data_IF_756557053467
#
_entry.id   IF_756557053467
#
_cell.length_a   1.000
_cell.length_b   1.000
_cell.length_c   1.000
_cell.angle_alpha   90.00
_cell.angle_beta   90.00
_cell.angle_gamma   90.00
#
_symmetry.space_group_name_H-M   'P 1'
#
loop_
_entity.id
_entity.type
_entity.pdbx_description
1 polymer ?
#
# COMPACT_ATOMS: atom_id res chain seq x y z
N UNK A 1 1.38 -36.71 -23.36
CA UNK A 1 2.18 -35.53 -21.91
C UNK A 1 3.06 -35.09 -22.46
N UNK A 2 3.28 -33.98 -22.11
CA UNK A 2 4.54 -33.15 -22.69
C UNK A 2 4.30 -31.69 -21.69
N UNK A 3 5.39 -32.04 -20.58
CA UNK A 3 5.50 -31.61 -19.42
C UNK A 3 6.37 -30.12 -20.11
N UNK A 4 5.79 -29.05 -19.85
CA UNK A 4 6.57 -27.57 -20.30
C UNK A 4 6.98 -27.45 -19.01
N UNK A 5 8.09 -27.31 -18.93
CA UNK A 5 8.62 -26.48 -17.90
C UNK A 5 8.32 -24.70 -18.28
N UNK A 6 8.01 -24.18 -17.33
CA UNK A 6 7.99 -23.25 -16.52
C UNK A 6 9.52 -22.42 -16.32
N UNK A 7 10.34 -21.79 -17.66
CA UNK A 7 11.52 -21.09 -17.02
C UNK A 7 11.19 -19.79 -15.99
N UNK A 8 11.60 -19.65 -14.70
CA UNK A 8 11.32 -18.51 -13.76
C UNK A 8 12.39 -17.77 -14.05
N UNK A 9 11.82 -16.83 -14.94
CA UNK A 9 13.03 -15.93 -14.99
C UNK A 9 13.29 -14.80 -13.62
N UNK A 10 14.08 -15.14 -12.98
CA UNK A 10 14.13 -14.12 -11.67
C UNK A 10 15.16 -12.54 -12.32
N UNK A 11 14.33 -11.58 -12.15
CA UNK A 11 14.79 -10.41 -12.44
C UNK A 11 15.36 -10.49 -11.42
N UNK A 12 16.87 -9.98 -11.54
CA UNK A 12 17.65 -9.38 -10.17
C UNK A 12 17.73 -7.75 -10.45
N UNK A 13 17.20 -7.26 -10.12
CA UNK A 13 17.13 -5.48 -9.58
C UNK A 13 18.28 -5.18 -8.95
N UNK A 14 19.32 -4.78 -9.40
CA UNK A 14 20.42 -4.30 -8.87
C UNK A 14 19.41 -2.75 -8.41
N UNK A 15 19.61 -2.40 -7.43
CA UNK A 15 19.10 -1.60 -6.71
C UNK A 15 20.30 -0.43 -6.28
N UNK A 16 20.94 0.36 -6.97
CA UNK A 16 22.42 1.41 -6.53
C UNK A 16 21.44 1.96 -5.59
N UNK A 17 21.09 1.85 -4.40
CA UNK A 17 20.85 3.27 -3.31
C UNK A 17 22.37 4.00 -3.17
N UNK A 18 22.04 5.37 -3.39
CA UNK A 18 23.25 6.53 -2.75
C UNK A 18 22.22 6.68 -1.60
N UNK A 19 22.64 6.34 -0.33
CA UNK A 19 21.97 6.41 0.74
C UNK A 19 22.74 7.81 1.04
N UNK A 20 22.00 9.44 0.97
CA UNK A 20 22.48 10.24 1.61
C UNK A 20 22.34 9.91 2.92
N UNK A 21 23.47 9.95 3.48
CA UNK A 21 23.42 10.22 5.36
C UNK A 21 23.01 11.93 5.55
N UNK A 22 21.90 11.74 5.86
CA UNK A 22 20.84 12.96 6.45
C UNK A 22 21.19 12.71 8.11
N UNK A 23 21.62 14.45 8.72
CA UNK A 23 22.16 14.25 10.36
C UNK A 23 20.94 13.27 11.15
N UNK A 24 21.37 12.91 12.05
CA UNK A 24 21.06 12.27 13.01
C UNK A 24 20.97 13.64 13.83
N UNK A 25 19.73 14.14 14.54
CA UNK A 25 19.90 15.47 15.34
C UNK A 25 18.72 15.03 15.87
N UNK A 26 18.72 13.77 17.15
CA UNK A 26 18.66 14.27 18.62
C UNK A 26 16.92 13.84 18.46
N UNK A 27 16.30 12.68 19.33
CA UNK A 27 15.48 12.31 19.71
C UNK A 27 16.24 10.94 20.67
N UNK A 28 16.94 11.20 21.95
CA UNK A 28 16.86 10.05 22.87
C UNK A 28 16.38 9.73 23.94
N UNK A 29 14.74 9.29 23.55
CA UNK A 29 13.73 9.06 24.38
C UNK A 29 13.51 7.59 24.02
N UNK A 30 13.93 6.79 25.45
CA UNK A 30 13.81 5.54 25.16
C UNK A 30 12.08 5.83 25.66
N UNK A 31 11.19 5.41 25.13
CA UNK A 31 9.54 4.99 25.15
C UNK A 31 9.19 3.72 25.20
N UNK A 32 9.68 3.09 27.07
CA UNK A 32 9.06 1.66 27.25
C UNK A 32 7.31 2.20 27.04
N UNK A 33 6.79 1.90 25.58
CA UNK A 33 5.51 1.32 25.24
C UNK A 33 5.23 0.46 26.74
N UNK A 34 3.89 0.62 27.39
CA UNK A 34 3.50 -0.27 28.32
C UNK A 34 2.62 -0.98 27.26
N UNK A 35 3.43 -2.33 26.78
CA UNK A 35 2.62 -3.93 26.24
C UNK A 35 0.79 -3.99 26.90
N UNK A 36 0.38 -4.03 25.95
CA UNK A 36 -0.90 -4.36 26.14
C UNK A 36 -0.79 -5.77 26.71
N UNK A 37 -1.26 -6.30 27.58
CA UNK A 37 -1.50 -7.42 28.30
C UNK A 37 -2.50 -8.04 27.31
N UNK A 38 -1.83 -9.03 27.25
CA UNK A 38 -3.08 -10.25 26.21
C UNK A 38 -3.50 -9.69 24.39
N UNK A 39 -2.46 -9.54 23.76
CA UNK A 39 -2.32 -9.47 22.41
C UNK A 39 -1.91 -11.09 22.16
N UNK A 40 -2.58 -12.00 22.33
CA UNK A 40 -2.47 -13.23 21.62
C UNK A 40 -1.48 -13.06 20.44
N UNK A 41 -0.17 -13.98 20.28
CA UNK A 41 -0.02 -14.20 19.04
C UNK A 41 -0.81 -14.61 17.93
N UNK A 42 -1.38 -14.09 17.45
CA UNK A 42 -2.19 -14.21 15.68
C UNK A 42 -0.67 -15.41 14.99
N UNK A 43 -1.15 -16.83 15.05
CA UNK A 43 0.00 -17.24 13.70
C UNK A 43 -0.60 -16.76 12.80
N UNK A 44 0.77 -17.08 11.29
CA UNK A 44 0.57 -16.48 10.04
C UNK A 44 -0.69 -17.07 9.47
N UNK A 45 -2.14 -17.13 10.01
CA UNK A 45 -3.24 -18.04 9.55
C UNK A 45 -4.56 -17.32 9.54
N UNK A 46 -5.37 -16.30 8.37
CA UNK A 46 -6.44 -16.65 8.13
C UNK A 46 -7.53 -15.40 8.31
N UNK A 47 -7.02 -14.49 7.64
CA UNK A 47 -7.89 -13.58 7.27
C UNK A 47 -7.56 -12.96 5.48
N UNK A 48 -7.34 -14.18 4.27
CA UNK A 48 -7.17 -13.81 3.36
C UNK A 48 -6.99 -15.03 2.39
N UNK A 49 -7.97 -15.25 1.12
CA UNK A 49 -7.68 -16.24 0.27
C UNK A 49 -7.34 -17.77 0.11
N UNK A 50 -7.25 -18.47 -0.74
CA UNK A 50 -6.84 -19.64 -1.03
C UNK A 50 -5.77 -19.87 0.00
N UNK A 51 -5.40 -21.17 0.17
CA UNK A 51 -4.05 -21.55 0.47
C UNK A 51 -2.99 -21.27 -0.29
N UNK A 52 -2.92 -20.69 -1.51
CA UNK A 52 -1.71 -20.85 -2.15
C UNK A 52 -1.57 -19.46 -2.02
N UNK A 53 -2.57 -18.51 -2.06
CA UNK A 53 -2.56 -16.99 -1.50
C UNK A 53 -1.87 -16.77 -0.36
N UNK A 54 -2.42 -17.07 0.79
CA UNK A 54 -1.53 -17.65 1.97
C UNK A 54 -0.13 -17.54 1.72
N UNK A 55 -0.05 -18.45 1.34
CA UNK A 55 1.79 -18.92 1.33
C UNK A 55 2.39 -17.71 0.71
N UNK A 56 1.97 -17.30 -0.38
CA UNK A 56 2.24 -16.58 -1.56
C UNK A 56 2.51 -14.96 -0.45
N UNK A 57 1.89 -14.67 -0.09
CA UNK A 57 1.83 -13.67 1.06
C UNK A 57 3.20 -13.35 2.37
N UNK A 58 2.77 -14.70 2.88
CA UNK A 58 4.35 -15.10 3.68
C UNK A 58 5.62 -15.22 2.98
N UNK A 59 5.72 -15.77 1.98
CA UNK A 59 7.03 -16.03 1.65
C UNK A 59 7.18 -14.46 0.95
N UNK A 60 6.16 -13.53 0.15
CA UNK A 60 6.74 -12.39 0.04
C UNK A 60 7.46 -11.37 0.97
N UNK A 61 6.51 -11.55 2.36
CA UNK A 61 6.96 -10.62 3.50
C UNK A 61 8.16 -11.38 4.40
N UNK A 62 8.66 -12.43 4.14
CA UNK A 62 9.60 -13.19 4.61
C UNK A 62 10.89 -12.32 3.72
N UNK A 63 10.61 -12.85 2.48
CA UNK A 63 11.81 -12.22 1.42
C UNK A 63 12.22 -11.24 1.45
N UNK A 64 11.17 -9.72 1.68
CA UNK A 64 11.37 -8.62 1.99
C UNK A 64 12.47 -8.13 3.34
N UNK A 65 11.60 -8.82 4.21
CA UNK A 65 12.69 -9.15 5.68
C UNK A 65 14.35 -9.60 5.53
N UNK A 66 14.17 -10.97 4.56
CA UNK A 66 15.74 -11.43 4.42
C UNK A 66 16.49 -10.30 3.43
N UNK A 67 15.99 -9.46 2.81
CA UNK A 67 17.08 -8.27 1.78
C UNK A 67 17.46 -7.22 2.94
N UNK A 68 18.85 -7.33 3.09
CA UNK A 68 19.28 -6.48 3.99
C UNK A 68 19.29 -4.63 3.61
N UNK A 69 18.92 -4.65 2.56
CA UNK A 69 19.25 -3.35 1.60
C UNK A 69 17.91 -2.91 1.93
N UNK A 70 17.25 -3.07 2.23
CA UNK A 70 15.54 -2.91 2.44
C UNK A 70 14.66 -3.18 3.45
N UNK A 71 14.54 -4.23 3.48
CA UNK A 71 13.59 -4.50 4.49
C UNK A 71 14.19 -4.40 5.66
N UNK A 72 15.11 -5.14 6.27
CA UNK A 72 15.95 -5.19 7.78
C UNK A 72 16.21 -3.46 8.00
N UNK A 73 16.89 -2.89 7.23
CA UNK A 73 17.17 -1.62 6.96
C UNK A 73 16.03 -0.63 7.58
N UNK A 74 15.22 -0.74 7.09
CA UNK A 74 13.53 0.02 7.29
C UNK A 74 13.05 -0.26 9.12
N UNK A 75 13.35 -1.22 8.56
CA UNK A 75 12.72 -2.29 10.36
C UNK A 75 13.80 -1.70 11.30
N UNK A 76 14.74 -1.84 11.20
CA UNK A 76 16.26 -1.59 11.98
C UNK A 76 16.00 0.42 12.62
N UNK A 77 15.89 1.08 11.72
CA UNK A 77 15.03 2.93 11.75
C UNK A 77 14.16 2.72 12.66
N UNK A 78 13.07 1.48 12.99
CA UNK A 78 12.06 1.68 14.13
C UNK A 78 10.63 1.98 13.03
N UNK A 79 11.09 2.23 11.47
CA UNK A 79 9.90 2.88 10.69
C UNK A 79 9.37 1.17 10.08
N UNK A 80 7.96 1.28 9.64
CA UNK A 80 6.72 0.47 9.31
C UNK A 80 7.48 0.08 7.70
N UNK A 81 7.11 -1.61 7.22
CA UNK A 81 7.05 -1.66 6.47
C UNK A 81 5.38 -2.40 5.76
N UNK A 82 4.65 -1.31 4.83
CA UNK A 82 3.27 -1.33 4.51
C UNK A 82 3.13 -2.23 3.44
N UNK A 83 2.29 -3.29 3.23
CA UNK A 83 2.08 -4.24 2.17
C UNK A 83 1.22 -4.45 1.76
N UNK A 84 0.84 -4.38 0.45
CA UNK A 84 -0.75 -3.89 -0.15
C UNK A 84 -0.85 -4.88 -1.09
N UNK A 85 -1.17 -6.21 -0.81
CA UNK A 85 -1.37 -7.32 -1.84
C UNK A 85 -2.94 -7.44 -2.46
N UNK A 86 -2.98 -6.35 -3.98
CA UNK A 86 -4.13 -6.51 -4.40
C UNK A 86 -4.24 -7.83 -5.28
N UNK A 87 -5.58 -8.64 -5.61
CA UNK A 87 -5.82 -9.98 -5.18
C UNK A 87 -6.40 -10.77 -4.27
N UNK A 88 -5.42 -10.70 -2.98
CA UNK A 88 -5.84 -11.27 -1.62
C UNK A 88 -6.94 -10.49 -0.80
N UNK A 89 -7.41 -9.45 -1.25
CA UNK A 89 -8.84 -8.55 -0.36
C UNK A 89 -10.25 -9.35 -0.50
N UNK A 90 -10.80 -9.26 0.03
CA UNK A 90 -12.36 -9.93 0.39
C UNK A 90 -12.71 -9.98 -0.71
N UNK A 91 -13.09 -9.22 -1.80
CA UNK A 91 -13.74 -10.02 -2.81
C UNK A 91 -13.20 -9.32 -4.24
N UNK A 92 -13.26 -10.17 -5.39
CA UNK A 92 -12.61 -10.00 -6.10
C UNK A 92 -13.54 -9.45 -7.69
N UNK A 93 -14.99 -8.94 -6.98
CA UNK A 93 -16.00 -8.27 -8.10
C UNK A 93 -15.28 -7.10 -8.27
N UNK A 94 -15.21 -6.57 -10.00
CA UNK A 94 -15.02 -5.25 -10.12
C UNK A 94 -16.15 -4.26 -9.95
N UNK A 95 -16.96 -4.36 -9.14
CA UNK A 95 -18.03 -3.48 -8.93
C UNK A 95 -18.08 -3.48 -7.01
N UNK A 96 -17.30 -4.12 -6.49
CA UNK A 96 -17.16 -3.95 -5.49
C UNK A 96 -14.97 -3.62 -4.99
N UNK A 97 -14.76 -2.39 -5.01
CA UNK A 97 -13.25 -2.42 -4.56
C UNK A 97 -12.65 -2.51 -3.55
N UNK A 98 -12.78 -3.62 -3.14
CA UNK A 98 -11.58 -4.38 -2.11
C UNK A 98 -10.84 -5.45 -2.20
N UNK A 99 -10.05 -5.67 -3.28
CA UNK A 99 -9.85 -7.10 -3.58
C UNK A 99 -7.84 -6.90 -2.93
N UNK A 100 -7.35 -5.83 -2.10
CA UNK A 100 -6.19 -6.04 -1.44
C UNK A 100 -6.15 -6.20 0.23
N UNK A 101 -5.37 -7.14 0.20
CA UNK A 101 -4.70 -7.55 1.62
C UNK A 101 -4.09 -6.25 2.12
N UNK A 102 -4.16 -5.32 3.32
CA UNK A 102 -3.45 -4.24 3.99
C UNK A 102 -2.13 -5.32 5.09
N UNK A 103 -1.20 -5.15 5.07
CA UNK A 103 -0.58 -5.68 6.11
C UNK A 103 0.94 -4.96 6.63
N UNK A 104 0.85 -4.42 7.60
CA UNK A 104 1.82 -3.40 8.60
C UNK A 104 2.83 -4.29 9.34
N UNK A 105 3.91 -4.16 9.26
CA UNK A 105 4.57 -5.00 9.96
C UNK A 105 6.01 -4.11 10.37
N UNK A 106 6.28 -4.56 11.45
CA UNK A 106 7.18 -3.21 12.46
C UNK A 106 8.30 -4.55 13.28
N UNK A 107 9.36 -3.71 13.74
CA UNK A 107 10.16 -4.85 14.91
C UNK A 107 9.31 -4.38 16.51
N UNK A 108 8.64 -5.09 16.76
CA UNK A 108 8.48 -5.14 18.34
C UNK A 108 9.75 -5.84 19.40
N UNK A 109 10.68 -4.87 19.85
CA UNK A 109 11.26 -5.10 20.24
C UNK A 109 12.61 -5.43 19.40
N UNK A 110 13.54 -6.38 19.21
CA UNK A 110 14.19 -6.86 18.24
C UNK A 110 13.84 -7.76 16.97
N UNK A 111 12.34 -8.34 16.82
CA UNK A 111 11.77 -8.93 16.14
C UNK A 111 10.61 -8.29 15.20
N UNK A 112 11.04 -8.52 14.08
CA UNK A 112 9.52 -8.21 12.95
C UNK A 112 8.29 -9.25 13.61
N UNK A 113 7.38 -8.47 13.65
CA UNK A 113 6.25 -8.99 13.75
C UNK A 113 4.96 -8.08 12.96
N UNK A 114 3.72 -8.68 12.58
CA UNK A 114 2.86 -8.46 11.75
C UNK A 114 1.81 -7.28 13.13
N UNK A 115 2.02 -6.32 12.75
CA UNK A 115 1.42 -5.32 13.89
C UNK A 115 -0.40 -4.79 13.29
N UNK A 116 -0.89 -4.90 12.03
CA UNK A 116 -1.89 -4.51 11.42
C UNK A 116 -2.08 -5.63 10.11
N UNK A 117 -3.44 -5.48 10.12
CA UNK A 117 -3.72 -6.77 8.48
C UNK A 117 -5.07 -6.26 8.46
N UNK A 118 -6.00 -6.09 7.34
CA UNK A 118 -6.84 -5.97 7.00
C UNK A 118 -7.64 -6.30 5.37
N UNK A 119 -8.32 -6.70 5.11
CA UNK A 119 -8.60 -7.37 3.81
C UNK A 119 -9.52 -6.77 3.11
N UNK A 120 -10.11 -5.64 4.05
CA UNK A 120 -11.10 -4.17 2.94
C UNK A 120 -10.39 -3.30 2.49
N UNK A 121 -9.07 -3.70 1.76
CA UNK A 121 -8.11 -2.61 1.27
C UNK A 121 -8.24 -2.60 -0.51
N UNK A 122 -8.00 -1.04 -1.06
CA UNK A 122 -7.38 -1.44 -2.87
C UNK A 122 -6.44 -0.70 -3.10
N UNK A 123 -5.90 -0.80 -3.81
CA UNK A 123 -4.27 0.13 -4.40
C UNK A 123 -5.53 0.79 -5.85
N UNK A 124 -6.16 -0.09 -6.29
CA UNK A 124 -7.11 0.68 -7.91
C UNK A 124 -8.23 1.51 -7.50
N UNK A 125 -7.71 2.19 -8.47
CA UNK A 125 -8.89 3.30 -8.53
C UNK A 125 -10.14 3.03 -8.56
N UNK A 126 -11.54 3.87 -7.72
CA UNK A 126 -12.72 3.44 -7.42
C UNK A 126 -13.41 3.26 -8.86
N UNK A 127 -13.04 4.53 -9.65
CA UNK A 127 -13.66 4.87 -10.81
C UNK A 127 -12.47 4.70 -12.11
N UNK A 128 -11.83 3.30 -12.03
CA UNK A 128 -10.48 3.46 -13.27
C UNK A 128 -10.66 4.10 -14.11
N UNK A 129 -11.53 4.40 -14.99
CA UNK A 129 -11.87 4.87 -16.40
C UNK A 129 -12.56 6.08 -16.52
N UNK A 130 -13.16 6.40 -15.15
CA UNK A 130 -14.01 7.47 -15.48
C UNK A 130 -13.40 9.06 -15.17
N UNK A 131 -12.83 9.86 -15.78
CA UNK A 131 -12.35 11.27 -15.54
C UNK A 131 -13.25 12.73 -14.98
N UNK A 132 -14.51 11.99 -14.95
CA UNK A 132 -15.21 13.16 -13.98
C UNK A 132 -15.10 13.28 -12.05
N UNK A 133 -14.47 11.88 -11.60
CA UNK A 133 -14.10 12.28 -10.70
C UNK A 133 -12.55 12.52 -10.60
N UNK A 134 -11.87 13.21 -11.83
CA UNK A 134 -10.62 13.40 -11.08
C UNK A 134 -9.86 14.21 -11.75
N UNK A 135 -10.91 15.17 -11.83
CA UNK A 135 -11.20 17.17 -12.64
C UNK A 135 -10.72 16.82 -14.22
N UNK A 136 -11.37 16.02 -14.67
CA UNK A 136 -11.60 15.35 -16.12
C UNK A 136 -10.27 14.99 -16.75
N UNK A 137 -9.55 14.34 -15.75
CA UNK A 137 -8.08 13.47 -15.93
C UNK A 137 -8.17 12.29 -15.67
N UNK A 138 -7.54 11.58 -16.51
CA UNK A 138 -7.35 10.03 -16.65
C UNK A 138 -7.01 9.62 -15.14
N UNK A 139 -7.74 8.38 -14.44
CA UNK A 139 -7.10 8.09 -13.09
C UNK A 139 -5.76 7.67 -13.12
N UNK A 140 -5.03 8.28 -11.78
CA UNK A 140 -3.63 7.51 -11.71
C UNK A 140 -3.94 5.84 -10.93
N UNK A 141 -3.44 4.94 -11.76
CA UNK A 141 -2.86 3.62 -10.91
C UNK A 141 -1.34 3.71 -11.13
N UNK A 142 -1.44 3.34 -9.22
CA UNK A 142 0.60 3.49 -9.14
C UNK A 142 1.29 1.96 -9.36
N UNK A 143 1.77 2.20 -9.88
CA UNK A 143 2.74 0.65 -11.22
C UNK A 143 2.55 -0.26 -9.40
N UNK A 144 3.34 -1.27 -10.02
CA UNK A 144 3.81 -2.63 -8.81
C UNK A 144 4.96 -1.91 -8.17
N UNK A 145 5.04 -2.39 -7.35
CA UNK A 145 6.99 -1.78 -6.80
C UNK A 145 6.58 -1.24 -5.15
N UNK A 146 8.22 -1.04 -5.12
CA UNK A 146 8.21 -0.13 -3.69
C UNK A 146 8.03 0.85 -3.84
N UNK A 147 7.59 1.63 -2.99
CA UNK A 147 7.73 3.41 -2.40
C UNK A 147 7.85 4.11 -1.14
N UNK A 148 7.81 4.83 -0.70
CA UNK A 148 8.51 5.63 0.51
C UNK A 148 6.64 6.10 0.81
N UNK A 149 6.67 6.22 2.47
CA UNK A 149 5.56 6.99 3.18
C UNK A 149 6.23 8.13 4.24
N UNK A 150 5.40 9.14 4.13
CA UNK A 150 5.65 10.43 4.54
C UNK A 150 4.35 10.85 5.16
N UNK A 151 4.55 11.39 6.57
CA UNK A 151 3.23 11.85 7.20
C UNK A 151 2.81 13.10 6.56
N UNK A 152 1.40 13.07 5.88
CA UNK A 152 0.73 14.72 5.31
C UNK A 152 -0.55 14.39 6.35
N UNK A 153 -0.92 15.92 6.28
CA UNK A 153 -2.28 16.70 6.62
C UNK A 153 -3.71 16.40 4.87
N UNK A 154 -4.11 15.43 5.22
CA UNK A 154 -4.78 15.26 4.16
C UNK A 154 -6.39 15.80 4.17
N UNK A 155 -6.70 17.00 3.71
CA UNK A 155 -8.48 17.16 3.66
C UNK A 155 -8.75 17.43 5.30
N UNK A 156 -7.59 18.12 6.54
CA UNK A 156 -7.71 18.05 8.02
C UNK A 156 -7.59 16.93 8.45
N UNK A 157 -7.15 15.80 7.82
CA UNK A 157 -6.44 15.15 9.03
C UNK A 157 -5.22 14.18 8.98
N UNK A 158 -4.97 13.55 9.86
CA UNK A 158 -3.59 12.38 9.47
C UNK A 158 -3.44 11.55 8.64
N UNK A 159 -2.90 11.73 7.65
CA UNK A 159 -2.70 10.62 6.62
C UNK A 159 -1.24 9.99 6.62
N UNK A 160 -1.38 9.76 5.43
CA UNK A 160 0.14 9.00 4.57
C UNK A 160 0.23 9.45 3.18
N UNK A 161 1.08 10.20 2.51
CA UNK A 161 2.12 10.54 1.19
C UNK A 161 2.35 9.20 0.99
N UNK A 162 2.03 8.58 -0.14
CA UNK A 162 3.38 7.58 -0.96
C UNK A 162 3.96 8.30 -1.85
N UNK A 163 5.48 8.61 -1.78
CA UNK A 163 6.38 9.14 -2.40
C UNK A 163 7.74 7.96 -3.16
N UNK A 164 8.19 8.76 -4.15
CA UNK A 164 9.22 7.78 -4.67
C UNK A 164 10.45 8.67 -4.64
N UNK A 165 11.56 7.79 -4.82
CA UNK A 165 13.14 8.66 -5.00
C UNK A 165 13.36 9.64 -5.80
N UNK A 166 12.06 10.09 -6.55
CA UNK A 166 12.28 11.55 -7.59
C UNK A 166 12.48 12.48 -6.75
N UNK A 167 13.19 13.56 -7.57
CA UNK A 167 13.39 14.92 -7.02
C UNK A 167 12.31 15.23 -5.89
N UNK A 168 11.78 15.65 -6.54
CA UNK A 168 10.42 15.84 -6.43
C UNK A 168 9.22 14.80 -5.62
N UNK A 169 9.43 14.06 -5.13
CA UNK A 169 8.36 12.84 -4.29
C UNK A 169 7.88 12.38 -5.30
N UNK A 170 7.38 12.77 -6.58
CA UNK A 170 6.03 12.22 -7.16
C UNK A 170 6.62 10.37 -8.32
N UNK A 171 5.02 9.88 -7.45
CA UNK A 171 5.85 8.53 -8.31
C UNK A 171 4.97 8.12 -9.69
N UNK A 172 5.37 7.11 -9.98
CA UNK A 172 5.45 6.54 -11.42
C UNK A 172 3.55 5.43 -11.11
N UNK A 173 3.15 6.31 -12.37
CA UNK A 173 1.55 5.79 -12.26
C UNK A 173 1.26 5.96 -13.83
N UNK A 174 0.29 4.78 -14.05
CA UNK A 174 -0.52 4.68 -15.33
C UNK A 174 -1.47 5.18 -15.51
N UNK A 175 -1.89 5.91 -16.66
CA UNK A 175 -3.06 6.93 -16.62
C UNK A 175 -3.49 6.34 -18.03
N UNK A 176 -4.88 5.54 -17.86
CA UNK A 176 -6.06 4.70 -18.73
C UNK A 176 -7.22 5.71 -18.97
N UNK A 177 -7.16 5.82 -20.43
CA UNK A 177 -8.38 6.14 -21.15
C UNK A 177 -9.50 5.85 -21.23
N UNK A 178 -11.26 6.34 -20.98
CA UNK A 178 -11.71 5.61 -20.68
C UNK A 178 -11.92 5.17 -22.61
N UNK A 179 -11.83 5.67 -23.64
CA UNK A 179 -11.58 5.42 -25.02
C UNK A 179 -10.65 4.23 -25.47
N UNK A 180 -9.05 4.15 -24.47
CA UNK A 180 -7.92 3.13 -25.10
C UNK A 180 -7.62 2.71 -23.56
N UNK A 181 -8.63 2.13 -23.00
CA UNK A 181 -8.30 1.65 -21.78
C UNK A 181 -7.16 0.26 -21.83
N UNK A 182 -6.54 -0.09 -22.80
CA UNK A 182 -5.33 -0.67 -23.10
C UNK A 182 -3.61 -0.21 -23.41
N UNK A 183 -3.93 1.16 -24.15
CA UNK A 183 -2.76 1.28 -24.51
C UNK A 183 -1.87 2.23 -23.35
N UNK A 184 -3.02 2.18 -21.70
CA UNK A 184 -2.03 3.42 -20.61
C UNK A 184 -0.76 3.88 -20.95
N UNK A 185 -0.83 5.15 -20.68
CA UNK A 185 0.02 6.39 -20.60
C UNK A 185 0.86 6.28 -19.49
N UNK A 186 2.34 5.76 -19.36
CA UNK A 186 2.78 6.19 -18.46
C UNK A 186 3.05 7.95 -17.90
N UNK A 187 2.98 8.00 -16.58
CA UNK A 187 3.02 9.45 -16.21
C UNK A 187 3.70 9.57 -14.96
N UNK A 188 3.36 10.51 -14.22
CA UNK A 188 4.50 10.84 -12.30
C UNK A 188 3.26 11.52 -12.25
N UNK A 189 2.74 11.41 -11.02
CA UNK A 189 1.61 12.02 -9.85
C UNK A 189 2.22 12.35 -8.30
N UNK A 190 2.35 13.96 -8.23
CA UNK A 190 1.87 13.77 -6.66
C UNK A 190 0.79 14.02 -6.11
N UNK A 191 0.37 13.72 -4.96
CA UNK A 191 -0.72 13.21 -4.17
C UNK A 191 -1.28 12.17 -4.20
N UNK A 192 -0.61 10.95 -4.48
CA UNK A 192 -1.13 9.93 -3.91
C UNK A 192 -0.88 9.65 -2.70
N UNK A 193 -2.05 9.62 -1.84
CA UNK A 193 -2.08 8.95 -0.43
C UNK A 193 -2.57 7.73 -0.23
N UNK A 194 -2.63 7.40 1.20
CA UNK A 194 -3.29 6.24 1.92
C UNK A 194 -4.48 6.81 2.94
N UNK A 195 -5.49 6.26 2.63
CA UNK A 195 -6.79 7.15 3.15
C UNK A 195 -7.43 6.07 3.61
N UNK A 196 -8.73 6.17 4.69
CA UNK A 196 -9.66 5.31 4.67
C UNK A 196 -10.74 5.10 3.78
N UNK A 197 -11.47 4.18 3.86
CA UNK A 197 -12.21 3.77 2.52
C UNK A 197 -13.80 4.37 3.11
N UNK A 198 -14.48 5.58 2.49
CA UNK A 198 -15.97 5.14 2.38
C UNK A 198 -16.40 4.04 2.09
N UNK A 199 -17.90 3.51 2.70
CA UNK A 199 -18.59 2.16 2.35
C UNK A 199 -19.74 2.83 1.63
N UNK A 200 -19.24 3.60 0.38
CA UNK A 200 -19.93 3.88 -0.72
C UNK A 200 -19.97 2.88 -2.05
N UNK A 201 -20.83 2.27 -2.36
CA UNK A 201 -21.26 1.84 -3.80
C UNK A 201 -21.04 2.73 -5.37
N UNK A 202 -20.04 1.66 -5.90
CA UNK A 202 -19.88 2.42 -7.09
C UNK A 202 -21.40 3.06 -7.97
N UNK A 203 -21.50 3.80 -7.64
CA UNK A 203 -23.17 4.43 -7.70
C UNK A 203 -23.81 5.83 -7.17
N UNK A 204 -22.59 5.96 -5.87
CA UNK A 204 -23.38 7.18 -5.33
C UNK A 204 -22.66 8.38 -5.56
N UNK A 205 -21.89 8.90 -6.49
CA UNK A 205 -21.94 10.21 -7.18
C UNK A 205 -20.90 10.90 -6.76
N UNK A 206 -20.14 9.68 -5.50
CA UNK A 206 -18.53 10.25 -4.95
C UNK A 206 -17.68 9.39 -4.77
N UNK A 207 -16.45 9.73 -5.85
CA UNK A 207 -15.37 9.23 -5.60
C UNK A 207 -14.28 9.68 -4.09
N UNK A 208 -13.78 8.81 -3.60
CA UNK A 208 -12.70 8.74 -2.69
C UNK A 208 -11.58 8.57 -3.44
N UNK A 209 -10.77 9.89 -3.59
CA UNK A 209 -9.64 10.08 -4.17
C UNK A 209 -9.06 9.19 -5.09
N UNK A 210 -9.12 10.21 -6.48
CA UNK A 210 -8.04 9.81 -7.57
C UNK A 210 -7.31 9.24 -7.35
N UNK A 211 -7.31 7.58 -7.55
CA UNK A 211 -5.86 7.20 -7.85
C UNK A 211 -5.02 6.68 -6.48
N UNK A 212 -5.82 6.92 -5.02
CA UNK A 212 -4.89 6.87 -3.80
C UNK A 212 -5.11 5.31 -3.36
N UNK A 213 -4.50 4.93 -2.14
CA UNK A 213 -5.01 3.70 -1.81
C UNK A 213 -6.02 3.77 -0.58
N UNK A 214 -6.90 3.20 -0.47
CA UNK A 214 -7.75 3.02 0.45
C UNK A 214 -8.10 1.63 1.84
N UNK A 215 -7.93 2.25 2.72
CA UNK A 215 -7.85 0.91 4.05
C UNK A 215 -9.13 0.88 4.76
N UNK A 216 -8.83 -0.69 4.76
CA UNK A 216 -10.16 -0.85 6.22
C UNK A 216 -11.50 -0.49 5.37
N UNK A 217 -13.24 -1.58 6.32
CA UNK A 217 -14.49 -0.40 6.16
C UNK A 217 -14.47 1.09 7.02
N UNK A 218 -15.28 1.32 6.44
CA UNK A 218 -16.21 2.54 8.00
C UNK A 218 -17.16 1.97 8.23
N UNK A 219 -16.67 1.26 9.26
CA UNK A 219 -18.02 0.84 10.49
C UNK A 219 -17.85 1.76 11.30
N UNK A 220 -18.69 3.03 11.74
CA UNK A 220 -18.88 3.57 12.82
C UNK A 220 -17.63 4.54 13.47
N UNK A 221 -17.32 5.34 11.98
CA UNK A 221 -16.12 6.09 11.87
C UNK A 221 -14.46 5.93 11.97
N UNK A 222 -14.04 5.15 11.09
CA UNK A 222 -12.70 4.63 11.00
C UNK A 222 -11.31 3.89 12.11
N UNK A 223 -12.55 2.88 12.61
CA UNK A 223 -11.66 2.12 13.29
C UNK A 223 -10.26 1.24 12.95
N UNK A 224 -10.47 0.78 11.28
CA UNK A 224 -9.47 0.04 10.71
C UNK A 224 -8.01 0.65 10.40
N UNK A 225 -8.69 2.08 9.96
CA UNK A 225 -7.93 3.00 9.51
C UNK A 225 -7.00 4.04 10.54
N UNK A 226 -7.62 4.19 11.85
CA UNK A 226 -7.25 4.34 12.78
C UNK A 226 -5.86 3.33 13.58
N UNK A 227 -6.40 2.62 13.38
CA UNK A 227 -5.59 1.09 13.62
C UNK A 227 -4.41 0.95 12.86
N UNK A 228 -4.23 1.75 11.49
CA UNK A 228 -3.71 1.19 10.76
C UNK A 228 -2.62 2.47 10.62
N UNK A 229 -2.55 3.86 11.22
CA UNK A 229 -2.04 4.74 11.70
C UNK A 229 -1.12 4.79 12.83
N UNK A 230 -2.22 3.94 13.60
CA UNK A 230 -1.04 3.51 14.99
C UNK A 230 0.10 2.76 14.82
N UNK A 231 -0.74 1.47 13.77
CA UNK A 231 0.54 0.37 13.67
C UNK A 231 1.30 1.04 12.80
N UNK A 232 1.34 1.99 12.07
CA UNK A 232 2.70 2.89 11.62
C UNK A 232 3.25 3.57 12.23
N UNK A 233 2.44 4.60 13.48
CA UNK A 233 3.15 5.32 14.22
C UNK A 233 2.42 6.54 13.77
N UNK A 234 1.69 6.47 12.78
CA UNK A 234 1.39 8.01 12.61
C UNK A 234 0.65 9.63 13.78
N UNK A 235 -0.17 8.12 14.39
CA UNK A 235 -0.85 8.72 15.85
C UNK A 235 -0.66 7.95 16.92
N UNK A 236 -0.69 8.73 17.85
CA UNK A 236 -0.39 7.39 19.54
C UNK A 236 -1.60 6.69 19.43
N UNK A 237 -1.53 5.96 20.63
CA UNK A 237 -1.96 4.90 20.87
C UNK A 237 -3.55 5.54 21.34
N UNK A 238 -3.87 6.51 22.05
CA UNK A 238 -4.89 7.26 22.46
C UNK A 238 -5.32 8.79 21.39
N UNK A 239 -4.53 8.51 20.18
CA UNK A 239 -5.00 9.72 19.38
C UNK A 239 -6.38 9.08 18.13
N UNK A 240 -6.50 10.50 17.87
CA UNK A 240 -7.78 9.82 17.15
C UNK A 240 -7.81 10.82 15.45
N UNK A 241 -8.33 10.92 14.40
CA UNK A 241 -8.05 11.32 13.46
C UNK A 241 -8.84 12.93 13.27
N UNK A 242 -9.36 13.62 14.36
CA UNK A 242 -9.79 14.68 14.44
C UNK A 242 -8.87 15.22 14.62
N UNK A 243 -7.40 15.10 15.18
CA UNK A 243 -6.37 16.22 15.79
C UNK A 243 -5.32 16.10 14.10
N UNK A 244 -5.16 16.80 13.52
CA UNK A 244 -3.97 16.92 12.39
C UNK A 244 -2.62 17.06 13.03
N UNK A 245 -1.56 16.54 12.01
CA UNK A 245 -0.52 16.24 12.49
C UNK A 245 0.29 17.80 12.83
N UNK A 246 1.32 18.15 13.56
CA UNK A 246 1.76 19.73 14.18
C UNK A 246 3.13 19.43 12.35
N UNK A 247 3.51 17.99 12.33
CA UNK A 247 4.65 18.22 11.17
C UNK A 247 4.21 16.81 10.17
N UNK A 248 4.16 17.91 8.72
CA UNK A 248 4.54 16.93 7.48
C UNK A 248 5.69 16.72 6.94
N UNK A 249 5.62 15.60 6.29
CA UNK A 249 6.89 15.18 5.64
C UNK A 249 7.78 14.38 6.16
N UNK A 250 7.62 13.85 7.49
CA UNK A 250 8.10 13.16 8.38
C UNK A 250 8.17 11.96 8.01
N UNK A 251 9.46 10.83 7.92
CA UNK A 251 9.80 9.33 7.09
C UNK A 251 9.13 8.78 8.06
N UNK A 252 7.96 7.59 7.74
CA UNK A 252 7.38 6.43 8.67
C UNK A 252 7.46 5.18 7.77
N UNK A 253 8.04 5.13 6.65
CA UNK A 253 8.54 3.83 6.09
C UNK A 253 8.50 3.47 4.83
N UNK A 254 8.40 2.95 4.49
CA UNK A 254 8.11 2.11 3.16
C UNK A 254 6.42 1.58 2.81
N UNK A 255 6.12 1.34 1.64
CA UNK A 255 4.66 0.90 1.14
C UNK A 255 5.06 0.04 -0.31
N UNK A 256 4.75 -1.64 0.11
CA UNK A 256 5.12 -2.35 -1.40
C UNK A 256 3.94 -2.72 -1.87
N UNK A 257 3.50 -2.31 -2.98
CA UNK A 257 2.37 -2.80 -3.64
C UNK A 257 2.89 -3.93 -4.60
N UNK A 258 2.04 -4.75 -4.54
CA UNK A 258 1.98 -6.32 -5.33
C UNK A 258 0.96 -6.38 -5.59
N UNK A 259 0.76 -6.75 -6.84
CA UNK A 259 -0.85 -7.04 -7.69
C UNK A 259 -1.04 -8.63 -8.36
N UNK A 260 0.34 -9.27 -7.98
CA UNK A 260 0.67 -10.60 -8.86
C UNK A 260 -1.16 -11.41 -8.31
N UNK A 261 -1.37 -11.33 -7.44
CA UNK A 261 -2.68 -12.23 -7.12
C UNK A 261 -3.62 -11.17 -8.03
N UNK A 262 -3.72 -10.40 -8.61
CA UNK A 262 -4.85 -9.46 -8.92
C UNK A 262 -4.82 -9.75 -10.64
N UNK A 263 -3.89 -10.76 -11.41
CA UNK A 263 -3.75 -10.76 -12.82
C UNK A 263 -5.09 -10.72 -13.53
N UNK A 264 -6.20 -11.62 -13.00
CA UNK A 264 -7.61 -11.48 -13.26
C UNK A 264 -8.33 -10.18 -13.05
N UNK A 265 -8.14 -10.07 -12.31
CA UNK A 265 -9.07 -8.59 -11.93
C UNK A 265 -8.30 -7.14 -12.41
N UNK A 266 -6.73 -7.07 -12.86
CA UNK A 266 -6.69 -6.43 -14.06
C UNK A 266 -6.54 -6.35 -15.26
N UNK A 267 -6.78 -7.28 -15.66
CA UNK A 267 -7.22 -7.59 -17.00
C UNK A 267 -8.35 -7.49 -16.99
N UNK A 268 -9.55 -7.27 -16.28
CA UNK A 268 -10.91 -7.43 -16.66
C UNK A 268 -10.93 -5.26 -17.06
N UNK A 269 -10.22 -5.00 -15.81
CA UNK A 269 -10.45 -3.45 -15.68
C UNK A 269 -9.23 -2.73 -16.85
N UNK A 270 -8.43 -2.88 -17.31
CA UNK A 270 -7.74 -2.66 -18.34
C UNK A 270 -6.87 -3.58 -19.23
N UNK A 271 -7.66 -4.51 -19.40
CA UNK A 271 -7.00 -5.50 -20.34
C UNK A 271 -5.47 -6.16 -20.25
N UNK A 272 -5.45 -7.41 -20.81
CA UNK A 272 -4.12 -7.86 -20.73
C UNK A 272 -2.73 -6.55 -20.96
N UNK A 273 -2.67 -5.78 -22.06
CA UNK A 273 -1.83 -4.77 -22.09
C UNK A 273 -2.07 -3.95 -21.16
N UNK A 274 -3.00 -3.68 -20.63
CA UNK A 274 -2.95 -2.08 -19.36
C UNK A 274 -2.26 -3.40 -18.17
N UNK A 275 -2.74 -4.75 -18.11
CA UNK A 275 -2.21 -5.44 -16.57
C UNK A 275 -0.43 -5.31 -16.71
N UNK A 276 0.02 -5.90 -17.95
CA UNK A 276 1.38 -5.83 -18.39
C UNK A 276 2.28 -4.34 -18.27
N UNK A 277 1.69 -3.74 -18.49
CA UNK A 277 2.56 -2.08 -18.13
C UNK A 277 1.90 -1.69 -16.78
N UNK A 278 0.74 -2.13 -15.97
CA UNK A 278 0.68 -1.80 -14.28
C UNK A 278 1.90 -2.57 -13.86
N UNK A 279 2.23 -3.82 -14.17
CA UNK A 279 3.24 -4.90 -13.08
C UNK A 279 4.61 -4.74 -13.58
N UNK A 280 4.86 -4.43 -15.01
CA UNK A 280 6.27 -3.36 -15.70
C UNK A 280 6.46 -2.62 -15.56
N UNK A 281 5.59 -1.58 -15.89
CA UNK A 281 6.14 -0.08 -16.21
C UNK A 281 6.45 0.60 -17.65
N UNK A 282 6.43 -0.54 -18.54
CA UNK A 282 6.25 -0.69 -20.08
C UNK A 282 5.42 -0.95 -20.46
#
# INVERSE_FOLDING_TARGET
MKLNTCRILALAFAVTLAVSVLPTSGFAGEVVLPGPADQKFLPLHSTAASAATSDYVDQTINKFLDDERVGRLVLEQGKAAVFLFEGSGKTSKVTVRQNALCVVVKNIGSKPAIVFEDNFCSTVPDYPKDTDFNDGRDMPIVRDGLYHLVTVNHKGYPALEVTSQAEDGSVPVIRFNEDDASSGRVSTCRSIHIHHRVVNGLGEGYANSAGCFLIGPIAKKYDAYVRFLRAVGVIRAEGNLDTPLEETGVPMGVVIVDRKCALRYLDMLYGKKGRVKILNGK
#
